data_IF_212931016625
#
_entry.id   IF_212931016625
#
_cell.length_a   1.000
_cell.length_b   1.000
_cell.length_c   1.000
_cell.angle_alpha   90.00
_cell.angle_beta   90.00
_cell.angle_gamma   90.00
#
_symmetry.space_group_name_H-M   'P 1'
#
loop_
_entity.id
_entity.type
_entity.pdbx_description
1 polymer ?
#
# COMPACT_ATOMS: atom_id res chain seq x y z
N UNK A 1 -28.70 -20.94 12.92
CA UNK A 1 -26.84 -21.07 13.58
C UNK A 1 -26.25 -20.19 12.58
N UNK A 2 -26.19 -19.43 12.79
CA UNK A 2 -25.18 -18.21 13.23
C UNK A 2 -23.80 -18.12 11.91
N UNK A 3 -23.94 -16.67 12.10
CA UNK A 3 -23.13 -15.80 11.09
C UNK A 3 -21.69 -15.93 11.39
N UNK A 4 -21.32 -16.90 10.76
CA UNK A 4 -19.53 -17.23 10.60
C UNK A 4 -19.21 -15.70 10.05
N UNK A 5 -18.85 -14.45 11.10
CA UNK A 5 -18.10 -13.48 11.11
C UNK A 5 -16.55 -14.08 10.36
N UNK A 6 -16.42 -13.18 9.56
CA UNK A 6 -15.01 -12.44 8.38
C UNK A 6 -14.07 -13.25 9.14
N UNK A 7 -13.75 -14.22 8.32
CA UNK A 7 -12.02 -14.45 8.22
C UNK A 7 -11.41 -13.46 8.12
N UNK A 8 -10.52 -12.87 8.85
CA UNK A 8 -9.46 -11.92 8.43
C UNK A 8 -8.46 -12.50 7.68
N UNK A 9 -8.72 -12.01 5.94
CA UNK A 9 -7.94 -11.93 5.24
C UNK A 9 -7.10 -10.75 5.45
N UNK A 10 -5.92 -11.38 5.90
CA UNK A 10 -4.55 -10.47 6.24
C UNK A 10 -3.95 -10.74 4.52
N UNK A 11 -4.67 -10.40 3.05
CA UNK A 11 -4.04 -10.00 2.17
C UNK A 11 -3.50 -8.93 2.50
N UNK A 12 -1.86 -9.09 2.58
CA UNK A 12 -1.07 -7.74 3.07
C UNK A 12 -1.47 -6.67 2.39
N UNK A 13 -1.94 -5.29 2.56
CA UNK A 13 -1.48 -4.38 1.82
C UNK A 13 -0.68 -3.27 1.55
N UNK A 14 -0.05 -3.35 0.44
CA UNK A 14 1.03 -2.36 0.16
C UNK A 14 0.95 -1.35 -0.34
N UNK A 15 1.74 -0.52 0.64
CA UNK A 15 1.88 0.61 0.68
C UNK A 15 2.99 1.23 0.00
N UNK A 16 2.44 2.35 -1.27
CA UNK A 16 3.63 3.13 -1.94
C UNK A 16 4.02 4.14 -1.14
N UNK A 17 5.01 4.75 -0.87
CA UNK A 17 5.12 5.59 -0.48
C UNK A 17 6.40 6.27 -1.80
N UNK A 18 5.53 7.75 -1.96
CA UNK A 18 5.84 8.57 -3.10
C UNK A 18 5.71 10.20 -2.62
N UNK A 19 6.88 11.02 -3.31
CA UNK A 19 7.01 12.32 -2.97
C UNK A 19 6.56 13.38 -4.27
N UNK A 20 5.71 14.22 -4.04
CA UNK A 20 4.96 15.11 -5.07
C UNK A 20 6.37 15.92 -5.85
N UNK A 21 5.84 16.00 -7.19
CA UNK A 21 7.49 16.83 -8.06
C UNK A 21 7.47 18.22 -7.20
N UNK A 22 6.72 19.44 -7.05
CA UNK A 22 6.86 19.86 -6.60
C UNK A 22 7.31 20.32 -4.93
N UNK A 23 8.20 19.86 -4.52
CA UNK A 23 8.75 19.87 -3.15
C UNK A 23 7.99 18.55 -2.14
N UNK A 24 7.25 18.06 -2.81
CA UNK A 24 5.84 17.77 -1.96
C UNK A 24 5.82 16.68 -0.93
N UNK A 25 4.78 17.02 -0.32
CA UNK A 25 4.71 15.89 0.66
C UNK A 25 4.95 14.70 0.26
N UNK A 26 4.91 13.85 1.61
CA UNK A 26 5.38 12.49 1.30
C UNK A 26 3.92 12.27 1.40
N UNK A 27 3.25 10.96 0.19
CA UNK A 27 1.99 10.56 0.16
C UNK A 27 2.33 9.04 0.36
N UNK A 28 1.45 7.90 1.35
CA UNK A 28 0.99 7.10 1.46
C UNK A 28 0.11 6.44 0.71
N UNK A 29 -0.15 5.58 -0.26
CA UNK A 29 -0.85 5.31 -1.36
C UNK A 29 -1.07 3.58 -0.76
N UNK A 30 -2.55 2.85 -0.19
CA UNK A 30 -2.41 1.71 -0.02
C UNK A 30 -2.90 0.86 -1.27
N UNK A 31 -2.50 -0.35 -1.42
CA UNK A 31 -3.37 -1.40 -2.91
C UNK A 31 -3.33 -2.64 -2.07
N UNK A 32 -3.94 -3.23 -2.80
CA UNK A 32 -3.91 -4.87 -2.27
C UNK A 32 -3.28 -5.92 -2.59
N UNK A 33 -2.34 -6.04 -3.52
CA UNK A 33 -0.99 -6.95 -3.85
C UNK A 33 -0.03 -5.90 -4.48
N UNK A 34 1.44 -6.30 -4.29
CA UNK A 34 2.42 -6.48 -4.82
C UNK A 34 2.42 -5.79 -6.29
N UNK A 35 1.82 -6.34 -6.99
CA UNK A 35 1.40 -5.93 -8.42
C UNK A 35 1.12 -4.93 -8.91
N UNK A 36 -0.27 -4.51 -8.21
CA UNK A 36 -0.88 -3.38 -8.37
C UNK A 36 -0.01 -2.03 -7.57
N UNK A 37 0.25 -2.37 -6.53
CA UNK A 37 1.66 -1.30 -6.04
C UNK A 37 2.50 -0.60 -7.22
N UNK A 38 3.46 -2.07 -7.42
CA UNK A 38 4.36 -1.87 -8.62
C UNK A 38 3.50 -1.00 -9.88
N UNK A 39 2.95 -1.53 -10.54
CA UNK A 39 1.93 -0.78 -11.63
C UNK A 39 1.67 0.49 -11.60
N UNK A 40 0.92 0.75 -10.42
CA UNK A 40 0.40 2.13 -9.66
C UNK A 40 1.89 2.86 -9.37
N UNK A 41 3.05 2.64 -8.79
CA UNK A 41 4.16 3.29 -8.48
C UNK A 41 4.69 3.84 -9.82
N UNK A 42 4.65 2.89 -10.96
CA UNK A 42 5.32 3.17 -12.61
C UNK A 42 4.23 4.24 -12.81
N UNK A 43 3.06 4.51 -12.89
CA UNK A 43 2.18 5.50 -13.23
C UNK A 43 2.39 6.99 -12.32
N UNK A 44 3.01 6.93 -11.15
CA UNK A 44 3.31 7.99 -10.53
C UNK A 44 4.32 8.38 -10.77
N UNK A 45 5.16 7.48 -11.28
CA UNK A 45 7.25 8.25 -11.71
C UNK A 45 6.66 8.80 -12.88
N UNK A 46 5.73 8.40 -13.51
CA UNK A 46 5.91 9.37 -15.15
C UNK A 46 4.71 10.28 -15.02
N UNK A 47 4.30 10.46 -13.66
CA UNK A 47 3.67 11.98 -13.31
C UNK A 47 4.58 12.82 -12.67
N UNK A 48 5.72 12.25 -12.45
CA UNK A 48 6.31 13.15 -11.72
C UNK A 48 6.45 13.07 -10.43
N UNK A 49 6.17 12.29 -9.81
CA UNK A 49 6.33 11.54 -8.52
C UNK A 49 7.78 10.60 -8.28
N UNK A 50 8.15 11.14 -6.86
CA UNK A 50 9.69 10.12 -6.84
C UNK A 50 9.10 9.04 -6.05
N UNK A 51 9.11 7.59 -6.36
CA UNK A 51 8.82 6.72 -5.70
C UNK A 51 9.94 6.37 -4.47
N UNK A 52 9.55 6.59 -3.13
CA UNK A 52 10.55 6.08 -1.83
C UNK A 52 10.62 4.95 -2.06
N UNK A 53 9.81 3.99 -1.54
CA UNK A 53 10.08 2.73 -0.89
C UNK A 53 8.02 2.44 -1.34
N UNK A 54 8.08 0.44 -1.96
CA UNK A 54 6.92 -0.11 -1.65
C UNK A 54 7.14 -1.09 -0.56
N UNK A 55 6.03 -1.04 0.43
CA UNK A 55 6.05 -1.63 1.84
C UNK A 55 4.89 -2.65 2.10
N UNK A 56 4.98 -3.30 2.40
CA UNK A 56 3.96 -4.25 3.00
C UNK A 56 3.51 -3.93 3.75
N UNK A 57 2.06 -3.48 3.90
CA UNK A 57 1.35 -3.06 5.13
C UNK A 57 0.81 -4.57 6.03
N UNK A 58 2.25 -5.28 6.62
CA UNK A 58 1.74 -6.31 7.59
C UNK A 58 1.31 -5.27 8.78
N UNK A 59 -0.29 -5.59 9.28
CA UNK A 59 -0.54 -5.38 10.48
C UNK A 59 0.14 -6.33 11.13
N UNK A 60 0.70 -5.80 12.51
CA UNK A 60 1.35 -6.22 13.68
C UNK A 60 0.29 -7.65 13.95
N UNK A 61 0.57 -8.61 14.34
CA UNK A 61 -0.26 -9.95 14.61
C UNK A 61 -0.61 -9.47 15.87
N UNK A 62 -1.87 -9.43 16.07
CA UNK A 62 -2.73 -8.75 17.25
C UNK A 62 -1.82 -10.14 18.70
N UNK A 63 -1.22 -8.97 19.64
CA UNK A 63 -0.67 -10.23 20.41
C UNK A 63 -1.54 -11.35 20.75
N UNK A 64 -0.91 -12.48 20.82
CA UNK A 64 -1.61 -13.86 21.51
C UNK A 64 -1.92 -13.90 23.06
#
# INVERSE_FOLDING_TARGET
>A
MSSERSGKDTSGKHMVWAKGPDAGAEIGLGYSSLTEAQAEAEKLEQRGYTILRISPITLPKPNS
#
